data_IF_988630823972
#
_entry.id   IF_988630823972
#
_cell.length_a   1.000
_cell.length_b   1.000
_cell.length_c   1.000
_cell.angle_alpha   90.00
_cell.angle_beta   90.00
_cell.angle_gamma   90.00
#
_symmetry.space_group_name_H-M   'P 1'
#
loop_
_entity.id
_entity.type
_entity.pdbx_description
1 polymer ?
#
# COMPACT_ATOMS: atom_id res chain seq x y z
N UNK A 1 5.29 11.77 -5.70
CA UNK A 1 3.67 10.59 -6.70
C UNK A 1 2.50 11.61 -5.65
N UNK A 2 1.63 11.96 -6.52
CA UNK A 2 0.65 12.76 -6.38
C UNK A 2 -0.73 11.52 -6.00
N UNK A 3 -1.98 11.64 -4.61
CA UNK A 3 -2.78 11.09 -4.41
C UNK A 3 -3.70 11.28 -5.55
N UNK A 4 -4.38 9.89 -5.87
CA UNK A 4 -5.86 9.86 -7.11
C UNK A 4 -6.46 10.59 -6.37
N UNK A 5 -6.76 11.75 -7.48
CA UNK A 5 -8.16 12.30 -7.74
C UNK A 5 -9.40 11.14 -7.76
N UNK A 6 -10.21 12.23 -6.77
CA UNK A 6 -11.89 11.10 -6.48
C UNK A 6 -13.00 12.29 -6.52
N UNK A 7 -13.90 11.83 -6.31
CA UNK A 7 -14.78 12.60 -5.60
C UNK A 7 -15.42 11.93 -4.32
N UNK A 8 -15.36 13.23 -3.91
CA UNK A 8 -15.23 12.71 -1.84
C UNK A 8 -16.81 12.56 -1.85
N UNK A 9 -16.80 11.62 -0.76
CA UNK A 9 -18.12 11.35 -0.21
C UNK A 9 -17.69 11.33 1.27
N UNK A 10 -16.77 10.94 2.03
CA UNK A 10 -16.51 11.49 3.49
C UNK A 10 -14.93 10.92 3.47
N UNK A 11 -14.24 11.18 4.99
CA UNK A 11 -13.06 11.08 5.37
C UNK A 11 -12.46 10.33 6.30
N UNK A 12 -13.69 9.40 6.89
CA UNK A 12 -13.71 9.00 7.97
C UNK A 12 -13.21 7.92 7.83
N UNK A 13 -11.72 6.97 8.38
CA UNK A 13 -11.05 5.75 8.23
C UNK A 13 -9.91 5.91 6.62
N UNK A 14 -9.75 7.10 6.19
CA UNK A 14 -8.92 7.24 4.93
C UNK A 14 -7.45 6.70 5.96
N UNK A 15 -7.22 7.59 6.79
CA UNK A 15 -5.40 6.76 6.76
C UNK A 15 -5.64 5.93 7.69
N UNK A 16 -6.30 5.27 7.95
CA UNK A 16 -6.73 3.99 8.64
C UNK A 16 -6.12 2.81 7.41
N UNK A 17 -7.24 2.70 6.30
CA UNK A 17 -7.57 2.22 5.37
C UNK A 17 -5.88 2.60 4.33
N UNK A 18 -5.22 3.64 4.40
CA UNK A 18 -3.82 4.01 4.12
C UNK A 18 -2.55 3.52 4.87
N UNK A 19 -2.42 3.46 6.16
CA UNK A 19 -1.77 2.50 6.51
C UNK A 19 -1.61 1.23 6.66
N UNK A 20 -2.91 0.81 7.02
CA UNK A 20 -3.24 -0.86 6.52
C UNK A 20 -2.56 -1.54 5.53
N UNK A 21 -3.00 -0.62 4.67
CA UNK A 21 -2.58 -1.23 3.27
C UNK A 21 -0.73 -1.02 2.80
N UNK A 22 -0.14 -0.03 3.59
CA UNK A 22 1.18 -0.03 3.73
C UNK A 22 1.90 -0.92 4.53
N UNK A 23 0.94 -1.15 5.36
CA UNK A 23 1.70 -2.35 6.55
C UNK A 23 1.59 -3.63 5.73
N UNK A 24 0.27 -3.46 5.31
CA UNK A 24 0.11 -4.84 4.19
C UNK A 24 1.26 -5.30 3.18
N UNK A 25 1.46 -4.05 2.43
CA UNK A 25 2.47 -4.21 0.90
C UNK A 25 4.12 -4.42 1.91
N UNK A 26 4.29 -4.08 3.18
CA UNK A 26 5.81 -4.12 3.87
C UNK A 26 5.62 -5.55 4.08
N UNK A 27 4.60 -6.69 4.93
CA UNK A 27 3.92 -7.44 4.98
C UNK A 27 4.80 -8.97 3.71
N UNK A 28 3.85 -8.09 2.57
CA UNK A 28 3.99 -8.64 1.58
C UNK A 28 5.12 -8.76 0.47
N UNK A 29 6.01 -7.70 0.92
CA UNK A 29 7.91 -7.84 0.23
C UNK A 29 8.13 -8.55 0.90
N UNK A 30 7.68 -9.30 2.35
CA UNK A 30 9.03 -9.78 3.17
C UNK A 30 9.19 -8.85 4.27
N UNK A 31 9.59 -7.24 4.06
CA UNK A 31 10.42 -6.72 5.23
C UNK A 31 9.63 -6.43 6.41
N UNK A 32 8.33 -6.90 6.76
CA UNK A 32 7.58 -7.13 8.34
C UNK A 32 9.00 -7.75 9.29
N UNK A 33 8.65 -6.96 10.71
CA UNK A 33 9.51 -7.76 11.60
C UNK A 33 10.78 -6.94 11.80
N UNK A 34 11.68 -7.18 13.20
CA UNK A 34 13.13 -6.91 13.59
C UNK A 34 13.75 -7.19 12.88
N UNK A 35 13.81 -8.63 12.62
CA UNK A 35 14.57 -9.30 11.60
C UNK A 35 15.39 -8.52 10.45
N UNK A 36 13.85 -8.11 9.76
CA UNK A 36 14.32 -7.80 8.71
C UNK A 36 15.01 -5.65 8.58
N UNK A 37 15.40 -5.45 9.73
CA UNK A 37 15.60 -3.70 9.81
C UNK A 37 15.87 -3.07 9.00
N UNK A 38 17.58 -3.96 8.88
CA UNK A 38 18.41 -3.52 8.23
C UNK A 38 17.92 -3.22 6.62
N UNK A 39 16.72 -4.41 6.02
CA UNK A 39 16.56 -4.63 4.77
C UNK A 39 15.46 -3.15 4.63
N UNK A 40 14.62 -3.11 5.53
CA UNK A 40 13.38 -2.14 5.54
C UNK A 40 13.87 -0.79 5.42
N UNK A 41 15.69 -0.46 6.03
CA UNK A 41 16.23 0.71 6.77
C UNK A 41 16.87 1.47 5.14
N UNK A 42 17.13 -0.01 4.43
CA UNK A 42 17.64 -0.11 3.14
C UNK A 42 16.96 0.23 1.68
N UNK A 43 15.74 -0.20 2.18
CA UNK A 43 14.47 0.15 0.95
C UNK A 43 14.97 1.15 -0.64
N UNK A 44 15.29 0.52 -1.43
CA UNK A 44 14.94 1.41 -2.86
C UNK A 44 13.59 2.43 -2.90
N UNK A 45 14.13 3.65 -2.82
CA UNK A 45 13.17 4.66 -3.20
C UNK A 45 11.96 4.31 -3.94
N UNK A 46 12.42 3.78 -5.26
CA UNK A 46 11.23 3.19 -6.10
C UNK A 46 9.92 2.40 -5.42
N UNK A 47 10.83 1.54 -4.58
CA UNK A 47 10.08 0.14 -3.51
C UNK A 47 9.12 1.18 -2.66
N UNK A 48 9.62 1.91 -1.98
CA UNK A 48 8.56 2.86 -0.79
C UNK A 48 7.50 3.85 -1.82
N UNK A 49 7.90 3.92 -2.78
CA UNK A 49 6.93 4.87 -3.83
C UNK A 49 5.72 3.68 -4.36
N UNK A 50 6.40 2.92 -4.79
CA UNK A 50 5.34 1.84 -4.74
C UNK A 50 4.37 1.88 -3.88
N UNK A 51 5.00 1.04 -2.44
CA UNK A 51 3.94 0.82 -1.25
C UNK A 51 3.43 2.37 -0.71
N UNK A 52 3.86 3.61 -0.88
CA UNK A 52 3.07 4.85 -0.85
C UNK A 52 2.02 4.82 -1.93
N UNK A 53 2.25 5.02 -2.99
CA UNK A 53 1.05 4.51 -4.41
C UNK A 53 0.13 3.87 -4.09
N UNK A 54 0.29 2.46 -3.60
CA UNK A 54 -0.89 1.70 -3.32
C UNK A 54 -1.53 2.03 -2.13
N UNK A 55 -0.75 2.34 -0.89
CA UNK A 55 -1.73 3.08 0.12
C UNK A 55 -2.44 4.26 0.07
N UNK A 56 -1.88 4.91 -1.04
CA UNK A 56 -2.87 6.07 -1.35
C UNK A 56 -4.09 5.81 -2.20
N UNK A 57 -4.24 4.52 -3.18
CA UNK A 57 -5.06 3.96 -4.07
C UNK A 57 -6.37 3.40 -2.85
N UNK A 58 -5.61 3.16 -1.52
CA UNK A 58 -6.39 2.48 -0.43
C UNK A 58 -7.07 3.57 -0.14
N UNK A 59 -6.56 4.91 0.80
CA UNK A 59 -7.51 5.77 1.07
C UNK A 59 -8.38 6.45 0.00
N UNK A 60 -7.70 6.31 -1.16
CA UNK A 60 -8.65 7.26 -2.54
C UNK A 60 -9.88 6.47 -2.30
N UNK A 61 -10.02 5.08 -2.48
CA UNK A 61 -11.03 4.33 -2.58
C UNK A 61 -12.11 4.35 -1.17
N UNK A 62 -11.49 4.69 -0.05
CA UNK A 62 -12.16 4.63 1.34
C UNK A 62 -13.10 6.26 1.35
N UNK A 63 -12.17 6.99 1.08
CA UNK A 63 -12.74 8.72 0.77
C UNK A 63 -13.94 8.57 -0.32
N UNK A 64 -14.08 8.39 -1.26
CA UNK A 64 -15.15 8.02 -2.02
C UNK A 64 -16.01 7.06 -1.86
N UNK A 65 -16.29 6.43 -0.81
CA UNK A 65 -17.17 5.42 0.17
C UNK A 65 -17.73 6.64 1.58
N UNK A 66 -19.39 6.43 1.59
CA UNK A 66 -20.14 6.91 2.92
C UNK A 66 -19.46 6.32 4.35
N UNK A 67 -18.99 6.54 5.38
CA UNK A 67 -17.96 6.08 6.54
C UNK A 67 -16.61 5.28 6.35
N UNK A 68 -16.14 4.35 7.21
CA UNK A 68 -14.99 4.01 7.16
C UNK A 68 -15.11 2.21 6.46
N UNK A 69 -15.11 2.71 5.25
CA UNK A 69 -15.40 1.91 4.23
C UNK A 69 -14.15 0.89 3.37
N UNK A 70 -12.91 0.82 3.79
CA UNK A 70 -11.61 0.02 3.63
C UNK A 70 -12.11 -0.35 2.14
N UNK A 71 -11.17 -0.63 1.06
CA UNK A 71 -11.13 -1.50 0.05
C UNK A 71 -10.79 -2.82 0.52
N UNK A 72 -11.35 -3.89 -0.15
CA UNK A 72 -10.60 -5.85 -0.24
C UNK A 72 -9.20 -5.65 -1.46
N UNK A 73 -8.72 -6.31 -1.28
CA UNK A 73 -7.21 -6.86 -2.33
C UNK A 73 -7.59 -7.18 -3.42
N UNK A 74 -9.12 -7.48 -4.19
CA UNK A 74 -8.97 -7.59 -5.04
C UNK A 74 -9.36 -5.74 -5.95
N UNK A 75 -10.30 -5.33 -5.05
CA UNK A 75 -10.78 -3.71 -5.56
C UNK A 75 -9.08 -3.15 -5.56
N UNK A 76 -8.30 -3.73 -5.05
CA UNK A 76 -6.77 -2.44 -5.36
C UNK A 76 -6.13 -3.08 -6.42
N UNK A 77 -6.33 -4.65 -6.78
CA UNK A 77 -5.55 -4.93 -7.64
C UNK A 77 -6.22 -4.67 -9.03
N UNK A 78 -7.50 -4.87 -9.14
CA UNK A 78 -8.49 -4.67 -10.11
C UNK A 78 -8.13 -2.42 -10.97
N UNK A 79 -7.85 -1.84 -10.29
CA UNK A 79 -7.04 -0.53 -10.33
C UNK A 79 -5.46 -0.54 -10.72
N UNK A 80 -5.17 -1.63 -11.44
CA UNK A 80 -4.18 -1.69 -12.27
C UNK A 80 -3.11 -1.78 -11.16
N UNK A 81 -2.29 -2.27 -10.56
CA UNK A 81 -0.78 -2.63 -10.51
C UNK A 81 -0.62 -4.05 -10.24
N UNK A 82 0.56 -4.42 -10.99
CA UNK A 82 1.24 -5.74 -11.44
C UNK A 82 1.79 -6.12 -9.75
N UNK A 83 1.27 -7.50 -9.36
CA UNK A 83 1.60 -8.20 -8.21
C UNK A 83 2.78 -7.89 -8.27
N UNK A 84 3.81 -7.47 -6.89
CA UNK A 84 5.18 -7.75 -7.11
C UNK A 84 5.68 -9.15 -6.67
N UNK A 85 5.71 -9.86 -7.86
CA UNK A 85 6.09 -11.18 -7.93
C UNK A 85 7.24 -10.87 -8.21
N UNK A 86 8.04 -10.34 -7.68
CA UNK A 86 9.90 -10.28 -7.76
C UNK A 86 9.95 -11.33 -6.42
N UNK A 87 10.66 -12.07 -6.60
CA UNK A 87 11.29 -12.59 -5.84
C UNK A 87 12.36 -12.57 -5.48
N UNK A 88 12.89 -11.50 -4.36
CA UNK A 88 14.58 -11.47 -3.93
C UNK A 88 15.15 -12.54 -4.02
N UNK A 89 15.94 -12.95 -5.27
CA UNK A 89 16.72 -13.97 -5.41
C UNK A 89 17.63 -13.55 -4.15
N UNK A 90 18.01 -14.36 -3.19
CA UNK A 90 19.11 -14.81 -2.50
C UNK A 90 20.24 -14.92 -3.00
N UNK A 91 21.18 -13.96 -3.10
CA UNK A 91 22.47 -13.87 -3.79
C UNK A 91 22.99 -14.73 -2.60
N UNK A 92 24.18 -15.15 -2.62
CA UNK A 92 24.87 -16.35 -1.79
C UNK A 92 25.48 -15.81 -0.72
#
# INVERSE_FOLDING_TARGET
>A
MDAPKVEVADTVGAGDSFMAALLSGIVDHGLAGAQNRDELHAMPAEVLEGLLSHAARAAAITVSRPGANPPTRAELNALGVPEAGASVERQP
#
